data_IF_820716260324
#
_entry.id   IF_820716260324
#
_cell.length_a   1.000
_cell.length_b   1.000
_cell.length_c   1.000
_cell.angle_alpha   90.00
_cell.angle_beta   90.00
_cell.angle_gamma   90.00
#
_symmetry.space_group_name_H-M   'P 1'
#
loop_
_entity.id
_entity.type
_entity.pdbx_description
1 polymer ?
#
# COMPACT_ATOMS: atom_id res chain seq x y z
N UNK A 1 15.47 -21.64 -7.01
CA UNK A 1 14.88 -20.43 -8.08
C UNK A 1 15.84 -18.63 -7.29
N UNK A 2 16.22 -17.42 -7.98
CA UNK A 2 15.98 -16.62 -6.94
C UNK A 2 14.91 -15.63 -6.77
N UNK A 3 14.61 -14.52 -5.74
CA UNK A 3 14.03 -14.19 -4.78
C UNK A 3 12.38 -13.42 -6.55
N UNK A 4 13.32 -12.78 -7.11
CA UNK A 4 12.89 -12.37 -8.30
C UNK A 4 12.00 -13.55 -9.44
N UNK A 5 12.61 -14.32 -9.58
CA UNK A 5 12.11 -15.61 -10.37
C UNK A 5 10.73 -16.54 -9.37
N UNK A 6 11.04 -16.35 -8.24
CA UNK A 6 10.28 -17.52 -7.18
C UNK A 6 8.56 -16.18 -6.88
N UNK A 7 8.70 -14.94 -7.15
CA UNK A 7 7.41 -13.83 -7.34
C UNK A 7 7.15 -14.04 -8.80
N UNK A 8 7.88 -13.80 -10.12
CA UNK A 8 7.22 -13.95 -10.93
C UNK A 8 6.50 -15.60 -11.06
N UNK A 9 7.39 -16.78 -10.66
CA UNK A 9 6.10 -17.72 -10.61
C UNK A 9 5.40 -18.07 -9.64
N UNK A 10 4.93 -17.44 -9.02
CA UNK A 10 3.55 -17.17 -8.10
C UNK A 10 2.50 -16.42 -8.89
N UNK A 11 2.70 -15.14 -9.68
CA UNK A 11 2.49 -14.32 -10.24
C UNK A 11 1.73 -15.27 -12.31
N UNK A 12 2.70 -15.93 -12.58
CA UNK A 12 2.48 -16.97 -13.29
C UNK A 12 1.54 -18.38 -12.72
N UNK A 13 0.65 -18.45 -11.58
CA UNK A 13 0.50 -19.46 -11.28
C UNK A 13 1.01 -20.90 -11.04
N UNK A 14 2.30 -21.04 -10.98
CA UNK A 14 3.21 -21.96 -10.87
C UNK A 14 3.66 -21.77 -9.66
N UNK A 15 3.91 -23.30 -8.96
CA UNK A 15 4.65 -23.55 -7.78
C UNK A 15 5.79 -23.04 -7.79
N UNK A 16 6.54 -21.77 -6.47
CA UNK A 16 7.67 -21.73 -6.56
C UNK A 16 8.31 -22.68 -5.64
N UNK A 17 9.45 -22.26 -5.70
CA UNK A 17 10.40 -23.32 -4.46
C UNK A 17 10.14 -23.24 -3.13
N UNK A 18 9.59 -21.95 -2.91
CA UNK A 18 9.12 -21.32 -1.28
C UNK A 18 8.24 -20.61 -1.33
N UNK A 19 7.69 -20.08 -0.74
CA UNK A 19 6.73 -19.26 -0.43
C UNK A 19 7.25 -18.09 -1.01
N UNK A 20 6.89 -17.06 -1.57
CA UNK A 20 7.83 -15.52 -1.68
C UNK A 20 6.93 -14.63 -0.61
N UNK A 21 8.20 -14.25 0.16
CA UNK A 21 7.94 -12.99 1.02
C UNK A 21 7.77 -11.62 0.99
N UNK A 22 6.62 -10.74 1.36
CA UNK A 22 6.89 -9.43 1.44
C UNK A 22 6.75 -8.88 3.05
N UNK A 23 8.02 -7.87 3.39
CA UNK A 23 7.79 -7.38 4.24
C UNK A 23 8.34 -5.84 3.86
N UNK A 24 7.87 -4.79 3.48
CA UNK A 24 7.50 -3.60 2.94
C UNK A 24 8.31 -3.24 1.45
N UNK A 25 7.85 -4.23 0.90
CA UNK A 25 7.85 -4.11 -0.81
C UNK A 25 6.63 -3.26 -1.43
N UNK A 26 5.95 -2.67 -0.23
CA UNK A 26 4.39 -1.41 -0.71
C UNK A 26 3.93 -0.61 0.39
N UNK A 27 3.49 0.50 0.49
CA UNK A 27 2.94 0.84 1.94
C UNK A 27 2.44 0.28 2.32
N UNK A 28 1.41 -0.55 2.21
CA UNK A 28 0.26 -1.91 3.09
C UNK A 28 1.48 -3.12 3.49
N UNK A 29 2.47 -3.17 3.28
CA UNK A 29 3.24 -4.29 3.49
C UNK A 29 4.45 -4.31 4.95
N UNK A 30 4.11 -2.38 4.60
CA UNK A 30 5.52 -2.05 5.88
C UNK A 30 5.25 -2.05 7.37
N UNK A 31 6.71 -1.64 7.64
CA UNK A 31 6.30 -1.50 9.40
C UNK A 31 6.51 -0.51 9.88
N UNK A 32 5.58 -0.57 11.07
CA UNK A 32 5.73 0.93 11.81
C UNK A 32 7.23 0.87 12.79
N UNK A 33 7.99 2.33 12.28
CA UNK A 33 8.73 2.55 12.64
C UNK A 33 9.64 1.96 14.11
N UNK A 34 8.37 2.25 15.41
CA UNK A 34 9.16 1.67 16.66
C UNK A 34 9.50 0.08 16.33
N UNK A 35 8.33 -0.52 15.70
CA UNK A 35 9.19 -1.48 15.42
C UNK A 35 10.24 -2.32 14.96
N UNK A 36 10.16 -1.44 13.47
CA UNK A 36 11.16 -1.91 13.04
C UNK A 36 12.66 -1.47 13.82
N UNK A 37 12.37 -0.63 14.66
CA UNK A 37 13.52 -0.70 15.20
C UNK A 37 13.88 -1.67 16.38
N UNK A 38 12.83 -2.19 16.96
CA UNK A 38 12.87 -3.37 17.80
C UNK A 38 13.57 -5.21 16.91
N UNK A 39 12.97 -4.74 16.02
CA UNK A 39 13.08 -5.91 14.91
C UNK A 39 14.70 -5.71 14.70
N UNK A 40 15.23 -4.92 13.97
CA UNK A 40 16.48 -4.96 13.96
C UNK A 40 17.50 -5.15 14.99
N UNK A 41 16.78 -4.43 16.38
CA UNK A 41 17.58 -5.27 17.61
C UNK A 41 17.32 -6.17 18.15
N UNK A 42 16.46 -6.70 17.76
CA UNK A 42 16.03 -8.46 18.05
C UNK A 42 17.28 -9.30 16.75
N UNK A 43 17.29 -8.96 15.48
CA UNK A 43 18.12 -9.42 15.08
C UNK A 43 19.70 -9.01 14.90
N UNK A 44 20.10 -8.03 15.94
CA UNK A 44 21.48 -8.36 16.36
C UNK A 44 22.19 -6.98 15.30
N UNK A 45 21.32 -6.14 14.81
CA UNK A 45 21.73 -4.94 13.47
C UNK A 45 22.07 -4.13 13.94
N UNK A 46 22.84 -3.29 13.20
CA UNK A 46 23.40 -2.03 14.19
C UNK A 46 22.27 -1.20 14.10
N UNK A 47 22.54 -0.10 15.30
CA UNK A 47 21.47 0.48 15.27
C UNK A 47 21.13 1.71 14.20
N UNK A 48 20.01 2.15 13.53
CA UNK A 48 19.68 3.19 12.35
C UNK A 48 18.65 4.03 12.64
N UNK A 49 18.70 5.12 13.31
CA UNK A 49 17.05 5.69 13.14
C UNK A 49 16.19 5.34 12.13
N UNK A 50 15.07 4.92 12.06
CA UNK A 50 13.95 4.47 11.11
C UNK A 50 14.01 5.45 10.55
N UNK A 51 13.76 5.54 8.43
CA UNK A 51 13.27 6.57 8.17
C UNK A 51 11.94 6.25 7.82
N UNK A 52 10.94 7.28 8.07
CA UNK A 52 9.61 7.22 7.61
C UNK A 52 9.43 7.21 6.02
N UNK A 53 8.84 6.27 5.45
CA UNK A 53 8.51 6.24 4.03
C UNK A 53 6.94 7.14 4.08
N UNK A 54 6.03 6.94 4.45
CA UNK A 54 4.80 7.35 4.54
C UNK A 54 4.92 8.28 6.44
N UNK A 55 4.62 9.50 6.26
CA UNK A 55 4.05 9.82 7.19
C UNK A 55 2.39 9.82 7.98
N UNK A 56 1.66 9.41 6.70
CA UNK A 56 0.03 8.77 7.58
C UNK A 56 0.46 7.79 8.65
N UNK A 57 1.05 6.61 7.82
CA UNK A 57 0.83 5.52 8.15
C UNK A 57 2.05 5.25 9.72
N UNK A 58 2.78 6.19 9.71
CA UNK A 58 4.16 6.12 10.59
C UNK A 58 5.25 4.96 10.37
N UNK A 59 4.63 4.12 8.89
CA UNK A 59 5.96 3.02 8.36
C UNK A 59 7.09 3.33 7.95
N UNK A 60 8.03 2.68 8.11
CA UNK A 60 9.22 3.26 7.66
C UNK A 60 10.09 1.93 6.50
N UNK A 61 11.13 2.43 5.79
CA UNK A 61 11.71 1.87 4.94
C UNK A 61 12.28 0.40 5.74
N UNK A 62 12.04 -0.72 4.81
CA UNK A 62 12.83 -1.88 5.08
C UNK A 62 14.19 -1.96 4.39
N UNK A 63 15.32 -1.75 5.17
CA UNK A 63 16.51 -1.74 4.85
C UNK A 63 16.99 -3.03 4.36
N UNK A 64 17.94 -3.34 3.54
CA UNK A 64 18.44 -4.49 2.87
C UNK A 64 18.46 -5.62 4.07
N UNK A 65 19.40 -4.92 4.62
CA UNK A 65 20.03 -5.70 5.93
C UNK A 65 19.07 -6.51 7.14
N UNK A 66 17.08 -5.85 7.04
CA UNK A 66 16.70 -6.30 7.78
C UNK A 66 15.85 -6.92 7.08
N UNK A 67 15.86 -6.60 5.60
CA UNK A 67 14.59 -7.53 4.73
C UNK A 67 15.66 -9.05 4.47
N UNK A 68 16.65 -8.50 4.57
CA UNK A 68 17.61 -10.70 4.62
C UNK A 68 17.54 -11.69 5.63
N UNK A 69 17.15 -10.89 7.38
CA UNK A 69 16.35 -11.33 8.29
C UNK A 69 15.22 -11.73 7.95
N UNK A 70 14.61 -10.96 7.56
CA UNK A 70 13.08 -11.08 7.46
C UNK A 70 12.70 -12.07 6.48
N UNK A 71 13.54 -12.80 5.19
CA UNK A 71 13.15 -13.53 4.04
C UNK A 71 12.85 -12.87 2.99
N UNK A 72 12.84 -11.44 2.46
CA UNK A 72 11.68 -10.68 1.69
C UNK A 72 12.64 -11.30 0.33
N UNK A 73 11.38 -11.46 -0.62
CA UNK A 73 11.52 -12.09 -1.86
C UNK A 73 10.94 -10.22 -2.75
N UNK A 74 10.78 -9.46 -2.49
CA UNK A 74 10.35 -8.16 -2.60
C UNK A 74 10.93 -6.81 -2.20
N UNK A 75 11.59 -6.15 -3.55
CA UNK A 75 11.82 -4.50 -2.83
C UNK A 75 11.62 -3.23 -3.41
N UNK A 76 10.74 -2.55 -2.75
CA UNK A 76 10.32 -1.03 -3.32
C UNK A 76 11.02 -0.37 -3.96
N UNK A 77 10.46 0.42 -4.73
CA UNK A 77 11.28 1.36 -5.46
C UNK A 77 10.63 2.47 -4.33
N UNK A 78 11.22 2.82 -3.32
CA UNK A 78 10.61 3.64 -1.73
C UNK A 78 10.40 5.22 -2.86
N UNK A 79 9.01 5.04 -2.10
CA UNK A 79 8.13 6.39 -2.55
C UNK A 79 9.17 7.89 -2.68
N UNK A 80 9.23 8.97 -3.66
CA UNK A 80 9.89 9.71 -3.68
C UNK A 80 9.19 10.95 -3.11
N UNK A 81 7.85 10.64 -2.54
CA UNK A 81 7.12 12.09 -1.86
C UNK A 81 5.89 10.90 -0.87
N UNK A 82 6.00 11.89 0.26
CA UNK A 82 4.74 11.03 1.01
C UNK A 82 3.38 11.30 0.67
N UNK A 83 2.35 11.16 1.64
CA UNK A 83 0.41 11.58 1.28
C UNK A 83 0.43 12.67 1.73
N UNK A 84 1.60 13.67 2.46
CA UNK A 84 1.46 15.04 2.59
C UNK A 84 2.57 15.62 1.79
N UNK A 85 3.12 15.21 0.59
CA UNK A 85 3.90 15.66 0.06
C UNK A 85 5.54 16.28 0.13
N UNK A 86 5.25 15.63 1.29
CA UNK A 86 7.02 15.83 2.04
C UNK A 86 7.69 15.04 1.01
N UNK A 87 8.90 15.27 0.44
CA UNK A 87 9.80 14.95 -0.41
C UNK A 87 10.91 14.12 0.15
N UNK A 88 11.08 12.63 -0.08
CA UNK A 88 11.81 11.34 0.83
C UNK A 88 13.38 11.44 -0.10
N UNK A 89 14.09 12.68 -0.48
CA UNK A 89 15.51 12.63 -0.21
C UNK A 89 16.34 13.05 0.49
N UNK A 90 16.31 14.28 1.21
CA UNK A 90 16.68 14.59 2.49
C UNK A 90 15.83 14.85 4.08
N UNK A 91 16.63 14.27 4.93
CA UNK A 91 15.89 13.56 6.19
C UNK A 91 16.49 14.87 7.55
N UNK A 92 15.81 14.71 8.54
CA UNK A 92 16.13 15.24 10.04
C UNK A 92 15.53 14.09 10.96
N UNK A 93 15.82 14.49 11.66
CA UNK A 93 15.47 13.51 12.92
C UNK A 93 14.21 14.40 13.45
N UNK A 94 13.27 13.47 14.25
CA UNK A 94 12.04 13.66 15.29
C UNK A 94 11.54 12.94 16.06
N UNK A 95 11.32 13.71 16.63
CA UNK A 95 10.62 12.41 17.98
C UNK A 95 9.47 11.95 18.20
N UNK A 96 9.58 10.73 17.67
CA UNK A 96 7.85 10.13 17.77
C UNK A 96 7.61 8.89 18.86
N UNK A 97 6.63 9.27 19.53
CA UNK A 97 6.52 8.92 20.92
C UNK A 97 7.90 8.67 21.54
N UNK A 98 8.56 9.15 21.67
CA UNK A 98 10.03 9.11 22.56
C UNK A 98 11.18 8.78 21.85
N UNK A 99 11.02 8.23 20.51
CA UNK A 99 12.06 7.48 19.61
C UNK A 99 12.58 8.32 18.61
N UNK A 100 13.95 7.90 18.37
CA UNK A 100 13.91 9.37 17.06
C UNK A 100 14.15 8.50 15.95
N UNK A 101 13.31 9.36 15.27
CA UNK A 101 13.09 8.26 13.75
C UNK A 101 13.61 9.85 12.86
N UNK A 102 13.49 9.45 11.19
CA UNK A 102 14.07 10.60 10.41
C UNK A 102 13.16 10.15 9.28
N UNK A 103 12.41 11.63 9.68
CA UNK A 103 11.14 12.31 8.51
C UNK A 103 11.72 13.44 7.36
N UNK A 104 11.26 13.38 6.48
CA UNK A 104 11.40 14.09 5.07
C UNK A 104 11.91 16.19 5.87
N UNK A 105 13.44 15.98 5.05
CA UNK A 105 13.36 17.53 5.93
C UNK A 105 12.65 18.66 5.55
N UNK A 106 11.77 18.66 4.74
CA UNK A 106 10.61 19.52 4.37
C UNK A 106 9.17 19.64 5.45
N UNK A 107 9.28 18.18 6.11
CA UNK A 107 8.17 18.01 7.20
C UNK A 107 8.03 18.84 7.42
N UNK A 108 6.80 19.68 8.52
CA UNK A 108 6.63 20.31 9.32
C UNK A 108 5.29 19.47 10.49
N UNK A 109 5.80 19.39 11.72
CA UNK A 109 5.44 18.82 12.74
C UNK A 109 4.99 19.41 13.72
N UNK A 110 3.80 19.80 14.10
CA UNK A 110 3.75 20.69 15.39
C UNK A 110 2.72 20.10 16.67
N UNK A 111 3.00 20.49 17.64
CA UNK A 111 2.57 19.50 19.01
C UNK A 111 1.15 20.75 18.94
N UNK A 112 0.12 20.08 19.13
CA UNK A 112 -1.53 19.87 19.15
C UNK A 112 -1.55 20.66 20.42
N UNK A 113 -0.51 20.54 21.34
CA UNK A 113 -1.21 21.31 22.92
C UNK A 113 -1.75 20.36 23.39
N UNK A 114 -2.03 18.79 23.27
CA UNK A 114 -2.63 17.86 24.40
C UNK A 114 -2.01 16.69 24.14
N UNK A 115 -0.50 16.40 23.30
CA UNK A 115 0.42 15.16 23.64
C UNK A 115 -0.22 14.37 21.95
N UNK A 116 -0.44 15.68 21.08
CA UNK A 116 -0.76 14.39 19.46
C UNK A 116 0.04 15.88 18.92
N UNK A 117 0.01 15.03 17.85
CA UNK A 117 1.01 16.14 16.60
C UNK A 117 -0.13 16.48 15.18
N UNK A 118 0.14 17.81 14.53
CA UNK A 118 -0.40 17.92 13.49
C UNK A 118 0.74 18.31 12.59
N UNK A 119 0.55 17.41 11.29
CA UNK A 119 1.24 17.56 9.99
C UNK A 119 0.77 18.58 8.78
N UNK A 120 1.75 18.88 8.53
CA UNK A 120 1.00 20.50 7.16
C UNK A 120 1.61 20.30 5.75
N UNK A 121 0.51 20.67 4.93
CA UNK A 121 0.73 20.61 3.37
C UNK A 121 1.95 20.61 2.67
N UNK A 122 3.25 19.77 2.11
CA UNK A 122 4.39 19.91 1.75
C UNK A 122 5.29 20.73 2.76
N UNK A 123 5.07 20.94 4.23
CA UNK A 123 5.41 21.22 5.31
C UNK A 123 5.31 23.26 5.63
N UNK A 124 3.69 23.74 5.00
CA UNK A 124 3.60 24.77 4.93
C UNK A 124 2.76 24.96 6.02
N UNK A 125 3.34 24.97 7.24
CA UNK A 125 2.27 25.74 8.69
C UNK A 125 2.28 26.88 8.61
N UNK A 126 1.65 27.82 7.39
CA UNK A 126 1.22 28.91 7.40
C UNK A 126 -0.33 28.82 6.36
N UNK A 127 -0.40 27.90 6.21
CA UNK A 127 -1.95 26.89 5.60
C UNK A 127 -2.51 25.92 7.10
N UNK A 128 -3.89 25.60 7.02
CA UNK A 128 -4.43 24.70 8.07
C UNK A 128 -3.89 23.49 7.93
N UNK A 129 -3.48 22.60 9.03
CA UNK A 129 -2.43 21.23 9.36
C UNK A 129 -3.87 20.32 7.77
N UNK A 130 -2.92 19.45 7.26
CA UNK A 130 -3.72 18.46 6.69
C UNK A 130 -3.81 17.18 7.69
N UNK A 131 -3.08 16.92 8.47
CA UNK A 131 -3.16 15.34 9.35
C UNK A 131 -3.14 15.75 10.59
N UNK A 132 -3.80 14.76 11.47
CA UNK A 132 -3.73 15.19 13.18
C UNK A 132 -3.08 13.45 13.88
N UNK A 133 -2.24 13.54 14.40
CA UNK A 133 -2.29 12.07 15.21
C UNK A 133 -2.32 12.87 16.95
N UNK A 134 -3.57 11.73 17.07
CA UNK A 134 -3.96 12.59 18.69
C UNK A 134 -2.99 11.69 19.47
N UNK A 135 -2.93 12.21 20.93
CA UNK A 135 -1.96 11.90 22.29
C UNK A 135 -1.83 10.09 22.32
N UNK A 136 -2.68 9.34 22.03
CA UNK A 136 -2.89 7.99 21.85
C UNK A 136 -2.37 7.30 20.78
N UNK A 137 -2.30 8.18 19.47
CA UNK A 137 -2.45 7.46 18.14
C UNK A 137 -0.93 7.26 17.54
N UNK A 138 -1.07 6.54 17.06
CA UNK A 138 0.62 6.42 16.16
C UNK A 138 0.45 6.38 14.59
N UNK A 139 -0.11 6.88 14.27
CA UNK A 139 -0.88 7.34 12.58
C UNK A 139 -1.54 8.83 12.70
N UNK A 140 -1.37 9.47 11.41
CA UNK A 140 -1.78 10.74 11.20
C UNK A 140 -3.54 10.58 10.83
N UNK A 141 -4.56 10.49 10.75
CA UNK A 141 -5.70 10.71 10.54
C UNK A 141 -5.82 11.48 9.56
N UNK A 142 -6.11 11.92 8.25
CA UNK A 142 -6.33 13.16 7.36
C UNK A 142 -7.24 14.22 7.44
N UNK A 143 -7.35 15.20 7.49
CA UNK A 143 -8.73 16.54 7.61
C UNK A 143 -8.87 17.16 6.39
N UNK A 144 -10.06 17.19 6.74
CA UNK A 144 -11.17 17.27 5.50
C UNK A 144 -10.99 18.95 5.87
N UNK A 145 -10.22 20.02 4.64
CA UNK A 145 -9.76 21.65 5.09
C UNK A 145 -10.73 22.45 4.08
N UNK A 146 -12.25 21.82 3.55
CA UNK A 146 -12.67 22.14 2.66
C UNK A 146 -14.05 22.44 3.45
N UNK A 147 -15.05 23.26 3.03
CA UNK A 147 -16.34 23.66 3.08
C UNK A 147 -17.49 22.44 2.55
N UNK A 148 -18.48 22.24 2.55
CA UNK A 148 -19.10 21.42 1.93
C UNK A 148 -19.29 21.31 0.82
N UNK A 149 -19.49 20.51 -0.51
CA UNK A 149 -19.40 20.54 -1.86
C UNK A 149 -20.46 21.24 -2.10
N UNK A 150 -20.53 22.31 -3.11
CA UNK A 150 -21.52 23.08 -4.03
C UNK A 150 -21.34 22.39 -4.94
N UNK A 151 -22.85 22.03 -5.32
CA UNK A 151 -22.88 21.30 -6.75
C UNK A 151 -22.91 22.69 -7.88
N UNK A 152 -23.75 23.88 -7.39
CA UNK A 152 -23.43 24.92 -7.98
C UNK A 152 -22.27 25.38 -8.56
N UNK A 153 -20.98 24.93 -7.66
CA UNK A 153 -19.49 25.26 -7.91
C UNK A 153 -18.36 24.01 -8.66
N UNK A 154 -19.52 22.75 -9.18
CA UNK A 154 -18.32 21.89 -9.30
C UNK A 154 -18.07 21.93 -10.25
N UNK A 155 -16.56 21.24 -9.89
CA UNK A 155 -15.85 21.32 -11.26
C UNK A 155 -15.01 20.03 -11.08
N UNK A 156 -14.96 19.24 -12.39
CA UNK A 156 -14.06 17.92 -11.74
C UNK A 156 -12.79 17.47 -12.09
N UNK A 157 -12.16 19.44 -12.64
CA UNK A 157 -11.01 19.03 -12.26
C UNK A 157 -9.99 19.49 -11.06
N UNK A 158 -11.00 19.97 -10.16
CA UNK A 158 -10.61 19.98 -8.73
C UNK A 158 -10.39 18.65 -8.04
N UNK A 159 -10.76 17.90 -8.31
CA UNK A 159 -10.57 16.21 -7.88
C UNK A 159 -9.58 16.01 -8.73
N UNK A 160 -9.29 16.46 -10.17
CA UNK A 160 -8.19 15.62 -10.79
C UNK A 160 -6.95 16.33 -10.82
N UNK A 161 -6.45 17.36 -9.39
CA UNK A 161 -5.62 17.80 -8.83
C UNK A 161 -4.73 16.74 -7.77
N UNK A 162 -5.35 15.36 -7.57
CA UNK A 162 -4.88 14.67 -7.03
C UNK A 162 -3.92 13.67 -7.77
N UNK A 163 -4.26 13.83 -8.92
CA UNK A 163 -3.55 12.47 -10.21
C UNK A 163 -2.26 13.28 -10.37
N UNK A 164 -1.02 13.32 -10.10
CA UNK A 164 -0.27 14.16 -10.51
C UNK A 164 0.64 13.22 -11.78
N UNK A 165 1.33 13.97 -12.63
CA UNK A 165 2.19 13.85 -13.27
C UNK A 165 3.50 13.37 -12.95
N UNK A 166 4.14 12.24 -12.92
CA UNK A 166 5.38 11.96 -13.21
C UNK A 166 6.13 13.05 -13.35
N UNK A 167 7.59 13.30 -12.65
CA UNK A 167 8.21 14.29 -13.13
C UNK A 167 9.65 13.62 -12.92
N UNK A 168 10.74 14.45 -14.02
CA UNK A 168 11.93 14.10 -14.30
C UNK A 168 12.54 13.68 -12.70
N UNK A 169 12.42 14.99 -12.21
CA UNK A 169 13.59 14.36 -10.76
C UNK A 169 12.84 12.85 -9.60
N UNK A 170 11.68 12.73 -9.69
CA UNK A 170 10.99 11.59 -9.15
C UNK A 170 11.60 10.14 -10.59
N UNK A 171 11.75 10.52 -11.50
CA UNK A 171 12.69 9.67 -12.34
C UNK A 171 13.92 9.19 -11.97
N UNK A 172 14.45 10.41 -11.57
CA UNK A 172 16.03 10.83 -11.09
C UNK A 172 16.49 10.13 -9.52
N UNK A 173 15.59 9.98 -8.80
CA UNK A 173 15.36 9.56 -7.29
C UNK A 173 15.18 8.49 -7.71
N UNK A 174 14.37 7.52 -8.38
CA UNK A 174 14.04 5.93 -8.39
C UNK A 174 15.12 5.65 -9.34
N UNK A 175 15.86 5.77 -10.21
CA UNK A 175 17.12 5.55 -10.64
C UNK A 175 18.16 5.23 -9.61
N UNK A 176 18.26 5.80 -8.78
CA UNK A 176 19.06 6.35 -7.91
C UNK A 176 19.13 5.11 -6.66
N UNK A 177 17.70 4.96 -6.46
CA UNK A 177 17.12 4.17 -5.46
C UNK A 177 17.28 2.71 -6.16
N UNK A 178 17.18 2.52 -7.31
CA UNK A 178 17.57 0.89 -7.73
C UNK A 178 18.60 0.85 -8.30
N UNK A 179 19.48 1.37 -8.66
CA UNK A 179 20.82 1.73 -8.73
C UNK A 179 21.74 0.83 -6.97
N UNK A 180 20.62 0.79 -6.19
CA UNK A 180 21.39 0.34 -4.57
C UNK A 180 20.48 -0.93 -4.40
N UNK A 181 19.64 -0.93 -4.81
CA UNK A 181 18.94 -2.68 -4.60
C UNK A 181 18.65 -3.42 -5.49
N UNK A 182 18.99 -3.15 -6.85
CA UNK A 182 19.27 -4.08 -8.00
C UNK A 182 20.40 -5.09 -7.71
N UNK A 183 21.31 -5.05 -6.67
CA UNK A 183 22.02 -6.24 -6.61
C UNK A 183 21.80 -7.38 -5.41
N UNK A 184 20.16 -7.17 -5.34
CA UNK A 184 19.59 -8.24 -4.32
C UNK A 184 18.62 -9.19 -4.81
N UNK A 185 18.45 -9.18 -6.01
CA UNK A 185 18.01 -10.74 -6.99
C UNK A 185 16.23 -10.23 -6.55
N UNK A 186 15.90 -9.29 -5.62
CA UNK A 186 14.62 -9.35 -5.22
C UNK A 186 13.71 -8.61 -6.62
N UNK A 187 12.63 -9.18 -6.50
CA UNK A 187 11.31 -8.19 -7.40
C UNK A 187 11.32 -6.90 -7.02
N UNK A 188 11.41 -5.66 -8.18
CA UNK A 188 11.38 -5.07 -7.48
C UNK A 188 9.60 -4.28 -8.30
N UNK A 189 9.39 -3.68 -7.01
CA UNK A 189 8.17 -3.18 -6.82
C UNK A 189 8.25 -1.63 -6.92
N UNK A 190 7.17 -1.04 -7.56
CA UNK A 190 7.14 0.41 -7.61
C UNK A 190 5.26 0.95 -7.44
N UNK A 191 5.71 2.10 -7.02
CA UNK A 191 4.61 3.09 -7.02
C UNK A 191 4.76 4.45 -7.76
N UNK A 192 4.53 4.18 -9.23
CA UNK A 192 4.84 5.86 -9.75
C UNK A 192 4.41 6.99 -9.29
N UNK A 193 2.79 7.15 -8.50
CA UNK A 193 2.13 8.39 -8.24
C UNK A 193 1.05 7.73 -7.45
N UNK A 194 -0.35 8.62 -7.28
CA UNK A 194 -1.48 8.56 -7.41
C UNK A 194 -2.35 8.39 -7.60
N UNK A 195 -3.11 7.02 -8.45
CA UNK A 195 -3.83 6.41 -9.03
C UNK A 195 -4.94 5.84 -9.01
N UNK A 196 -5.09 6.28 -7.77
CA UNK A 196 -6.74 5.60 -6.71
C UNK A 196 -7.76 6.09 -7.69
N UNK A 197 -8.53 5.77 -7.93
CA UNK A 197 -9.95 6.23 -8.36
C UNK A 197 -10.65 6.42 -7.07
N UNK A 198 -10.18 7.74 -6.72
CA UNK A 198 -11.35 7.89 -5.14
C UNK A 198 -10.47 7.32 -3.97
N UNK A 199 -9.88 7.01 -3.73
CA UNK A 199 -9.10 6.35 -2.48
C UNK A 199 -9.57 7.63 -1.47
N UNK A 200 -9.82 6.82 0.11
CA UNK A 200 -10.66 7.76 0.78
C UNK A 200 -8.71 8.23 1.60
N UNK A 201 -7.95 7.53 1.35
CA UNK A 201 -6.77 8.11 2.23
C UNK A 201 -6.54 9.53 1.56
N UNK A 202 -6.68 9.62 0.11
CA UNK A 202 -6.25 11.20 -0.67
C UNK A 202 -7.12 11.73 -0.87
N UNK A 203 -8.44 11.22 -0.58
CA UNK A 203 -9.89 12.41 -0.98
C UNK A 203 -9.88 13.75 -0.24
N UNK A 204 -9.29 13.84 0.88
CA UNK A 204 -9.27 15.10 1.66
C UNK A 204 -8.02 15.83 1.28
N UNK A 205 -7.03 15.96 0.29
CA UNK A 205 -6.49 16.63 -0.56
C UNK A 205 -5.45 16.52 0.40
N UNK A 206 -4.37 16.17 1.29
CA UNK A 206 -3.52 16.07 2.09
C UNK A 206 -2.09 16.57 1.71
N UNK A 207 -1.93 16.66 0.33
CA UNK A 207 -0.38 17.39 -0.21
C UNK A 207 -0.57 18.27 -0.40
N UNK A 208 -2.50 18.76 -1.07
CA UNK A 208 -2.58 19.65 -1.84
C UNK A 208 -3.26 21.22 -0.46
N UNK A 209 -2.44 22.20 -1.34
CA UNK A 209 -2.10 23.67 -0.11
C UNK A 209 -3.56 24.22 -0.06
N UNK A 210 -4.40 24.19 -1.07
CA UNK A 210 -5.40 24.67 -1.25
C UNK A 210 -6.26 23.84 -2.21
N UNK A 211 -7.00 22.47 -1.18
CA UNK A 211 -8.07 21.70 -1.90
C UNK A 211 -9.10 21.85 -2.22
N UNK A 212 -9.53 21.88 -3.22
CA UNK A 212 -11.08 22.08 -4.06
C UNK A 212 -11.94 21.13 -4.50
N UNK A 213 -13.37 21.09 -4.64
CA UNK A 213 -13.83 19.94 -4.93
C UNK A 213 -14.37 19.01 -4.04
N UNK A 214 -14.70 17.24 -4.35
CA UNK A 214 -15.21 16.81 -3.28
C UNK A 214 -13.76 16.12 -2.13
N UNK A 215 -14.50 17.10 -0.98
CA UNK A 215 -12.80 16.50 -0.18
C UNK A 215 -13.37 15.60 1.12
N UNK A 216 -14.54 15.82 1.59
CA UNK A 216 -14.93 15.32 2.66
C UNK A 216 -15.26 13.67 1.73
N UNK A 217 -15.07 12.13 2.88
CA UNK A 217 -15.42 10.84 2.33
C UNK A 217 -16.43 10.44 2.28
N UNK A 218 -17.41 11.32 3.47
CA UNK A 218 -18.65 10.56 2.95
C UNK A 218 -19.00 11.34 1.58
N UNK A 219 -19.19 12.67 1.30
CA UNK A 219 -19.51 12.85 0.36
C UNK A 219 -19.03 12.61 -1.14
N UNK A 220 -17.77 11.78 -1.08
CA UNK A 220 -17.18 10.98 -1.95
C UNK A 220 -17.66 9.96 -2.28
N UNK A 221 -18.01 9.22 -0.97
CA UNK A 221 -18.88 7.57 -1.28
C UNK A 221 -20.33 7.96 -1.88
N UNK A 222 -20.80 9.32 -1.49
CA UNK A 222 -22.10 9.13 -2.32
C UNK A 222 -22.00 9.90 -3.61
N UNK A 223 -21.08 10.46 -4.29
CA UNK A 223 -20.97 11.27 -5.49
C UNK A 223 -21.07 10.26 -6.71
N UNK A 224 -20.65 8.99 -6.24
CA UNK A 224 -21.13 7.72 -7.65
C UNK A 224 -22.64 7.67 -7.59
N UNK A 225 -23.18 8.17 -6.65
CA UNK A 225 -24.69 7.87 -7.01
C UNK A 225 -25.48 9.22 -7.27
N UNK A 226 -25.20 10.72 -6.65
CA UNK A 226 -25.34 11.72 -7.08
C UNK A 226 -25.28 12.63 -8.01
N UNK A 227 -23.73 12.46 -8.39
CA UNK A 227 -22.75 13.11 -8.98
C UNK A 227 -22.33 12.15 -10.45
N UNK A 228 -22.45 10.89 -11.01
CA UNK A 228 -21.99 9.87 -11.73
C UNK A 228 -21.15 11.14 -12.59
N UNK A 229 -21.63 11.39 -13.40
CA UNK A 229 -20.97 12.26 -14.85
C UNK A 229 -19.65 13.50 -13.88
N UNK A 230 -19.58 13.63 -12.85
CA UNK A 230 -18.57 14.04 -12.10
C UNK A 230 -17.41 13.41 -11.88
N UNK A 231 -18.08 12.08 -11.13
CA UNK A 231 -16.84 11.24 -11.15
C UNK A 231 -16.40 10.64 -12.48
N UNK A 232 -17.14 9.95 -13.20
CA UNK A 232 -16.39 9.58 -14.45
C UNK A 232 -15.65 10.68 -15.18
N UNK A 233 -15.56 12.24 -15.80
CA UNK A 233 -15.13 12.91 -15.75
C UNK A 233 -13.21 13.02 -15.34
N UNK A 234 -13.49 12.85 -13.34
CA UNK A 234 -12.58 12.70 -12.51
C UNK A 234 -11.42 11.96 -13.05
N UNK A 235 -12.21 10.52 -12.95
CA UNK A 235 -12.21 8.92 -13.28
C UNK A 235 -11.14 8.80 -14.93
N UNK A 236 -11.69 9.64 -15.69
CA UNK A 236 -11.47 9.53 -16.98
C UNK A 236 -9.95 10.16 -17.63
N UNK A 237 -10.18 11.78 -16.94
CA UNK A 237 -9.03 12.18 -16.50
C UNK A 237 -7.72 11.59 -15.59
N UNK A 238 -8.21 11.09 -14.67
CA UNK A 238 -7.46 11.03 -14.01
C UNK A 238 -6.41 8.77 -14.65
N UNK A 239 -7.22 8.32 -15.09
CA UNK A 239 -6.76 7.32 -15.99
C UNK A 239 -5.38 7.92 -16.88
N UNK A 240 -6.00 9.04 -17.62
CA UNK A 240 -4.78 9.21 -18.56
C UNK A 240 -3.62 9.41 -18.30
N UNK A 241 -3.52 10.14 -17.25
CA UNK A 241 -2.48 10.77 -16.26
C UNK A 241 -1.95 9.35 -15.79
N UNK A 242 -3.09 8.46 -15.37
CA UNK A 242 -1.71 7.41 -14.77
C UNK A 242 -0.93 6.59 -16.14
N UNK A 243 -1.66 6.53 -17.30
CA UNK A 243 -1.33 5.88 -18.56
C UNK A 243 -0.33 6.37 -18.90
N UNK A 244 0.22 7.91 -19.16
CA UNK A 244 1.19 8.63 -19.33
C UNK A 244 2.01 8.34 -18.34
N UNK A 245 2.19 8.41 -17.05
CA UNK A 245 2.83 8.09 -16.22
C UNK A 245 3.63 6.55 -16.00
N UNK A 246 2.85 5.93 -16.36
CA UNK A 246 3.28 4.53 -16.74
C UNK A 246 4.14 4.17 -18.16
N UNK A 247 4.02 4.91 -19.13
CA UNK A 247 4.67 5.03 -20.48
C UNK A 247 6.13 5.63 -20.01
N UNK A 248 6.10 6.87 -19.25
CA UNK A 248 7.37 7.45 -18.18
C UNK A 248 8.12 6.35 -17.52
N UNK A 249 7.43 5.86 -16.80
CA UNK A 249 8.71 4.56 -15.86
C UNK A 249 8.91 3.43 -17.43
N UNK A 250 7.68 3.84 -17.80
CA UNK A 250 8.38 2.40 -19.01
C UNK A 250 9.57 2.83 -19.60
N UNK A 251 10.02 3.93 -20.05
CA UNK A 251 10.65 4.13 -20.65
C UNK A 251 11.93 4.48 -20.18
N UNK A 252 11.86 4.71 -18.55
CA UNK A 252 13.13 4.72 -17.96
C UNK A 252 13.49 3.59 -17.07
N UNK A 253 12.68 2.61 -17.15
CA UNK A 253 13.35 1.48 -16.31
C UNK A 253 12.58 0.03 -16.56
N UNK A 254 12.36 0.26 -18.13
CA UNK A 254 11.92 -0.80 -18.32
C UNK A 254 11.27 -2.50 -17.62
N UNK A 255 12.19 -3.67 -18.25
CA UNK A 255 12.33 -4.85 -17.46
C UNK A 255 12.67 -4.85 -15.94
N UNK A 256 13.17 -3.86 -15.69
CA UNK A 256 13.95 -3.82 -13.99
C UNK A 256 13.16 -3.46 -12.74
N UNK A 257 11.94 -3.00 -13.53
CA UNK A 257 10.44 -3.26 -12.47
C UNK A 257 9.53 -4.71 -12.86
N UNK A 258 8.94 -5.30 -11.85
CA UNK A 258 8.35 -6.57 -12.06
C UNK A 258 7.02 -5.97 -12.01
N UNK A 259 6.52 -5.44 -11.11
CA UNK A 259 5.30 -5.00 -10.35
C UNK A 259 4.97 -3.80 -9.74
N UNK A 260 3.82 -3.30 -10.79
CA UNK A 260 3.45 -1.99 -11.21
C UNK A 260 2.33 -1.75 -9.47
N UNK A 261 2.18 -1.12 -8.53
CA UNK A 261 1.08 -0.88 -7.86
C UNK A 261 0.54 0.12 -8.29
N UNK A 262 -0.86 0.03 -8.90
CA UNK A 262 -1.64 0.79 -9.25
C UNK A 262 -2.37 1.96 -7.73
N UNK A 263 -3.05 1.12 -7.10
CA UNK A 263 -4.01 1.73 -5.80
C UNK A 263 -3.98 0.89 -4.72
N UNK A 264 -4.55 2.15 -3.91
CA UNK A 264 -5.38 1.78 -3.10
C UNK A 264 -6.28 1.84 -2.20
N UNK A 265 -6.77 2.17 -3.37
CA UNK A 265 -8.42 2.29 -2.97
C UNK A 265 -9.07 1.33 -2.64
N UNK A 266 -10.01 0.98 -1.32
CA UNK A 266 -10.62 0.06 -0.87
C UNK A 266 -12.11 0.86 -1.00
N UNK A 267 -13.04 -0.45 -1.12
CA UNK A 267 -14.10 -0.80 -1.38
C UNK A 267 -14.88 -1.63 -0.38
N UNK A 268 -13.97 -1.95 0.91
CA UNK A 268 -14.88 -3.24 1.25
C UNK A 268 -14.57 -2.52 2.77
N UNK A 269 -15.55 -3.37 3.61
CA UNK A 269 -15.86 -3.26 4.96
C UNK A 269 -15.70 -4.36 5.78
N UNK A 270 -15.82 -4.49 6.96
CA UNK A 270 -16.20 -5.70 7.67
C UNK A 270 -16.96 -6.59 7.49
N UNK A 271 -17.94 -6.52 6.86
CA UNK A 271 -19.25 -6.89 6.21
C UNK A 271 -19.46 -7.11 4.69
N UNK A 272 -18.91 -6.90 4.01
CA UNK A 272 -18.51 -6.09 2.74
C UNK A 272 -18.13 -5.22 1.96
N UNK A 273 -18.64 -5.32 0.70
CA UNK A 273 -18.25 -3.87 -0.19
C UNK A 273 -19.58 -2.51 0.47
N UNK A 274 -18.69 -1.37 0.12
CA UNK A 274 -19.81 -0.30 0.58
C UNK A 274 -20.72 0.13 -0.56
N UNK A 275 -20.23 -1.05 -1.75
CA UNK A 275 -21.43 -0.24 -2.83
C UNK A 275 -21.70 -1.50 -3.27
N UNK A 276 -22.37 -1.28 -4.24
CA UNK A 276 -23.07 -3.10 -4.90
C UNK A 276 -21.81 -3.52 -5.86
N UNK A 277 -21.91 -4.74 -6.33
CA UNK A 277 -21.15 -4.80 -7.21
C UNK A 277 -21.12 -4.43 -9.09
N UNK A 278 -22.42 -4.27 -9.46
CA UNK A 278 -22.64 -3.18 -10.70
C UNK A 278 -22.32 -1.88 -10.67
N UNK A 279 -22.40 -0.81 -9.23
CA UNK A 279 -22.09 0.43 -9.64
C UNK A 279 -20.46 0.23 -9.70
N UNK A 280 -19.61 -0.85 -8.91
CA UNK A 280 -18.38 -0.86 -9.15
C UNK A 280 -17.69 -1.59 -10.71
N UNK A 281 -18.77 -2.45 -10.81
CA UNK A 281 -18.65 -3.02 -12.54
C UNK A 281 -18.67 -1.71 -13.18
N UNK A 282 -20.06 -0.72 -13.03
CA UNK A 282 -20.21 0.20 -14.34
C UNK A 282 -19.46 1.34 -14.26
N UNK A 283 -18.87 2.17 -13.15
CA UNK A 283 -18.50 3.33 -12.85
C UNK A 283 -16.82 3.05 -12.22
N UNK A 284 -15.77 1.97 -12.11
CA UNK A 284 -14.99 1.98 -11.58
C UNK A 284 -13.86 0.76 -12.15
N UNK A 285 -14.68 -0.30 -12.52
CA UNK A 285 -13.67 -1.74 -13.15
C UNK A 285 -13.07 -0.77 -14.92
N UNK A 286 -13.81 0.02 -15.89
CA UNK A 286 -13.71 0.29 -16.89
C UNK A 286 -12.40 1.08 -16.81
N UNK A 287 -12.38 1.85 -15.69
CA UNK A 287 -10.52 2.84 -16.10
C UNK A 287 -9.88 1.76 -15.34
N UNK A 288 -9.77 0.95 -14.22
CA UNK A 288 -8.78 0.20 -14.09
C UNK A 288 -8.64 -1.14 -15.02
N UNK A 289 -9.60 -1.30 -16.28
CA UNK A 289 -9.73 -2.30 -17.20
C UNK A 289 -8.76 -1.11 -18.16
N UNK A 290 -8.59 0.04 -18.03
CA UNK A 290 -7.85 0.93 -19.25
C UNK A 290 -6.39 0.65 -18.65
N UNK A 291 -6.34 0.88 -17.66
CA UNK A 291 -4.72 1.54 -17.29
C UNK A 291 -4.52 -0.65 -17.10
N UNK A 292 -4.65 -1.27 -16.87
CA UNK A 292 -4.05 -3.07 -16.41
C UNK A 292 -4.30 -3.44 -18.22
N UNK A 293 -4.87 -2.76 -19.59
CA UNK A 293 -4.89 -3.49 -20.37
C UNK A 293 -3.75 -2.74 -21.74
N UNK A 294 -3.57 -1.76 -20.68
CA UNK A 294 -2.14 -0.34 -21.01
C UNK A 294 -1.47 -1.37 -20.63
N UNK A 295 -1.30 -1.57 -19.69
CA UNK A 295 0.30 -2.38 -19.09
C UNK A 295 0.67 -3.14 -19.80
N UNK A 296 -0.53 -4.53 -19.62
CA UNK A 296 -0.45 -5.35 -20.49
C UNK A 296 0.57 -5.74 -21.72
N UNK A 297 -0.43 -4.58 -22.21
CA UNK A 297 -0.06 -4.52 -24.34
C UNK A 297 1.42 -3.83 -24.27
N UNK A 298 1.67 -3.35 -23.34
CA UNK A 298 3.44 -2.10 -23.54
C UNK A 298 4.05 -2.77 -22.57
N UNK A 299 4.18 -3.55 -21.77
CA UNK A 299 5.33 -3.90 -20.68
C UNK A 299 5.46 -5.20 -20.44
N UNK A 300 6.14 -5.74 -19.18
CA UNK A 300 5.95 -7.36 -18.80
C UNK A 300 5.66 -6.74 -17.18
N UNK A 301 5.46 -6.13 -16.57
CA UNK A 301 4.83 -5.60 -15.26
C UNK A 301 3.45 -6.38 -15.41
N UNK A 302 3.28 -6.62 -14.11
CA UNK A 302 2.32 -7.04 -13.45
C UNK A 302 1.34 -6.37 -12.55
N UNK A 303 0.24 -6.51 -12.63
CA UNK A 303 -0.24 -4.97 -12.02
C UNK A 303 -0.96 -5.02 -10.49
N UNK A 304 -0.58 -5.16 -9.51
CA UNK A 304 -1.30 -5.10 -8.21
C UNK A 304 -2.21 -4.19 -7.59
N UNK A 305 -3.32 -4.42 -6.91
CA UNK A 305 -4.13 -3.56 -5.91
C UNK A 305 -4.43 -3.91 -4.63
N UNK A 306 -4.39 -2.66 -4.22
CA UNK A 306 -4.69 -2.91 -2.59
C UNK A 306 -5.74 -2.33 -2.14
N UNK A 307 -6.64 -3.54 -1.79
CA UNK A 307 -8.13 -3.18 -1.29
C UNK A 307 -8.60 -3.85 -0.43
N UNK A 308 -8.89 -3.29 1.27
CA UNK A 308 -9.33 -3.51 2.26
C UNK A 308 -10.89 -4.68 2.33
N UNK A 309 -11.37 -5.05 3.37
CA UNK A 309 -12.56 -5.58 3.41
C UNK A 309 -12.95 -6.96 2.74
N UNK A 310 -14.03 -6.83 3.23
CA UNK A 310 -14.81 -7.79 2.47
C UNK A 310 -15.42 -7.61 1.15
N UNK A 311 -14.05 -7.96 0.08
CA UNK A 311 -14.32 -7.77 -1.33
C UNK A 311 -14.65 -9.14 -2.22
N UNK A 312 -15.36 -10.14 -1.73
CA UNK A 312 -15.83 -11.15 -2.52
C UNK A 312 -16.62 -11.21 -3.63
N UNK A 313 -17.40 -10.23 -3.69
CA UNK A 313 -18.55 -10.10 -4.71
C UNK A 313 -18.33 -9.28 -5.71
N UNK A 314 -17.01 -8.46 -5.21
CA UNK A 314 -16.50 -7.66 -6.42
C UNK A 314 -15.62 -8.15 -7.25
N UNK A 315 -14.50 -9.15 -6.31
CA UNK A 315 -13.39 -9.55 -6.97
C UNK A 315 -13.33 -10.36 -8.34
N UNK A 316 -14.66 -10.94 -8.70
CA UNK A 316 -15.19 -11.12 -10.33
C UNK A 316 -14.37 -10.36 -11.57
N UNK A 317 -15.18 -8.41 -10.99
CA UNK A 317 -14.91 -7.52 -11.84
C UNK A 317 -13.47 -7.28 -11.71
N UNK A 318 -12.62 -7.44 -10.46
CA UNK A 318 -11.30 -6.82 -10.39
C UNK A 318 -10.51 -7.97 -11.12
N UNK A 319 -10.79 -8.95 -11.53
CA UNK A 319 -10.32 -9.89 -12.52
C UNK A 319 -10.38 -9.42 -13.75
N UNK A 320 -11.97 -9.38 -14.12
CA UNK A 320 -12.00 -8.40 -15.37
C UNK A 320 -11.44 -7.59 -15.84
N UNK A 321 -11.43 -6.60 -14.82
CA UNK A 321 -10.73 -5.13 -14.78
C UNK A 321 -8.69 -5.54 -15.33
N UNK A 322 -8.47 -7.07 -14.99
CA UNK A 322 -7.18 -7.43 -15.84
C UNK A 322 -6.07 -6.92 -14.29
N UNK A 323 -6.90 -6.83 -12.93
CA UNK A 323 -5.49 -7.19 -11.98
C UNK A 323 -4.63 -8.61 -11.81
N UNK A 324 -3.70 -8.30 -12.12
CA UNK A 324 -3.09 -9.76 -11.57
C UNK A 324 -2.94 -10.10 -10.31
N UNK A 325 -2.73 -9.17 -9.08
CA UNK A 325 -2.75 -9.47 -7.93
C UNK A 325 -3.38 -8.50 -6.90
N UNK A 326 -4.06 -8.90 -5.81
CA UNK A 326 -4.97 -8.58 -4.78
C UNK A 326 -4.40 -7.97 -3.39
N UNK A 327 -4.02 -7.33 -2.95
CA UNK A 327 -3.88 -6.98 -1.80
C UNK A 327 -4.45 -6.00 -0.59
N UNK A 328 -4.80 -6.49 0.58
CA UNK A 328 -4.29 -7.42 1.25
C UNK A 328 -5.88 -8.86 1.02
N UNK A 329 -5.31 -9.99 1.83
CA UNK A 329 -6.64 -11.08 1.25
C UNK A 329 -7.21 -11.06 3.00
N UNK A 330 -7.55 -9.95 3.35
CA UNK A 330 -8.44 -9.39 4.51
C UNK A 330 -9.69 -10.55 4.95
N UNK A 331 -9.00 -12.35 5.60
CA UNK A 331 -9.36 -13.23 5.83
C UNK A 331 -10.41 -12.99 6.95
N UNK A 332 -10.00 -11.97 7.65
CA UNK A 332 -11.21 -11.60 9.20
C UNK A 332 -12.09 -10.70 8.39
N UNK A 333 -12.27 -10.59 7.38
CA UNK A 333 -13.90 -9.76 6.67
C UNK A 333 -14.90 -10.89 6.03
N UNK A 334 -16.24 -10.96 6.44
CA UNK A 334 -16.88 -11.45 5.92
C UNK A 334 -16.95 -11.85 4.90
N UNK A 335 -17.22 -13.16 4.52
CA UNK A 335 -17.23 -13.87 2.91
C UNK A 335 -15.73 -13.81 2.27
N UNK A 336 -14.63 -13.61 3.22
CA UNK A 336 -13.28 -13.57 2.73
C UNK A 336 -12.82 -14.89 3.61
N UNK A 337 -13.46 -15.96 3.08
CA UNK A 337 -12.83 -17.43 3.63
C UNK A 337 -11.70 -17.74 3.18
N UNK A 338 -10.15 -18.11 3.59
CA UNK A 338 -9.13 -18.27 2.56
C UNK A 338 -9.57 -19.68 1.82
N UNK A 339 -10.47 -20.77 2.29
CA UNK A 339 -10.40 -21.54 1.02
C UNK A 339 -11.33 -21.49 0.34
N UNK A 340 -12.15 -20.79 0.34
CA UNK A 340 -13.34 -20.22 -0.79
C UNK A 340 -12.52 -19.63 -1.56
N UNK A 341 -11.88 -18.50 -1.31
CA UNK A 341 -11.07 -17.97 -1.79
C UNK A 341 -10.37 -18.40 -3.16
N UNK A 342 -9.11 -19.13 -2.10
CA UNK A 342 -8.44 -20.04 -2.66
C UNK A 342 -8.57 -20.95 -3.73
N UNK A 343 -10.01 -21.67 -3.47
CA UNK A 343 -10.46 -22.76 -4.61
C UNK A 343 -11.25 -21.87 -5.73
N UNK A 344 -11.71 -20.75 -5.12
CA UNK A 344 -12.73 -20.06 -6.10
C UNK A 344 -11.98 -19.15 -7.31
N UNK A 345 -11.40 -18.59 -6.62
CA UNK A 345 -9.82 -17.77 -7.65
C UNK A 345 -8.54 -17.68 -7.75
N UNK A 346 -8.01 -18.79 -7.27
CA UNK A 346 -6.69 -18.95 -6.83
C UNK A 346 -5.95 -19.22 -8.32
N UNK A 347 -6.60 -19.53 -9.70
CA UNK A 347 -6.26 -20.10 -11.00
C UNK A 347 -5.93 -18.32 -11.77
N UNK A 348 -6.64 -17.34 -11.20
CA UNK A 348 -7.30 -16.40 -11.64
C UNK A 348 -6.52 -14.97 -11.46
N UNK A 349 -5.85 -15.09 -10.39
CA UNK A 349 -5.60 -13.70 -9.23
C UNK A 349 -4.45 -14.41 -8.56
N UNK A 350 -3.66 -13.33 -7.96
CA UNK A 350 -2.50 -13.51 -7.05
C UNK A 350 -2.98 -12.76 -5.54
N UNK A 351 -3.16 -14.12 -5.13
CA UNK A 351 -3.57 -13.60 -3.44
C UNK A 351 -2.21 -13.09 -2.20
N UNK A 352 -1.88 -11.69 -2.51
CA UNK A 352 -0.85 -11.07 -1.61
C UNK A 352 -1.14 -10.89 -0.33
N UNK A 353 -0.71 -11.23 1.03
CA UNK A 353 -1.29 -11.17 1.84
C UNK A 353 -2.12 -12.66 2.88
N UNK A 354 -3.00 -11.73 3.70
CA UNK A 354 -3.93 -12.57 4.65
C UNK A 354 -2.82 -13.64 5.32
N UNK A 355 -2.00 -13.55 5.20
CA UNK A 355 -1.04 -14.85 6.39
C UNK A 355 -0.96 -14.85 7.64
N UNK A 356 -1.93 -13.53 8.14
CA UNK A 356 -2.16 -13.54 9.68
C UNK A 356 -2.77 -12.27 9.85
N UNK A 357 -3.84 -12.38 10.69
CA UNK A 357 -4.86 -11.52 11.12
C UNK A 357 -4.29 -10.41 11.72
N UNK A 358 -4.02 -8.90 11.49
CA UNK A 358 -3.58 -8.07 11.85
C UNK A 358 -4.31 -7.10 12.91
N UNK A 359 -5.44 -7.23 13.21
CA UNK A 359 -6.33 -7.04 13.97
C UNK A 359 -6.65 -7.39 15.61
N UNK A 360 -6.25 -8.64 15.60
CA UNK A 360 -6.61 -10.07 16.41
C UNK A 360 -5.25 -10.55 17.13
N UNK A 361 -5.01 -11.34 16.04
CA UNK A 361 -3.96 -12.39 16.24
C UNK A 361 -2.60 -11.92 16.40
N UNK A 362 -2.00 -11.20 15.68
CA UNK A 362 -0.78 -10.38 15.35
C UNK A 362 -0.44 -9.98 16.93
N UNK A 363 -1.62 -8.57 17.01
CA UNK A 363 -1.42 -7.95 18.12
C UNK A 363 -1.46 -8.45 19.57
N UNK A 364 -2.45 -9.38 19.53
CA UNK A 364 -3.21 -9.40 21.18
C UNK A 364 -3.16 -11.12 21.01
N UNK A 365 -2.28 -12.09 20.16
CA UNK A 365 -2.42 -13.40 20.38
C UNK A 365 -1.60 -13.89 21.40
N UNK A 366 -1.39 -14.94 21.50
CA UNK A 366 0.35 -15.60 21.90
C UNK A 366 1.13 -16.26 20.49
N UNK A 367 2.25 -16.10 21.01
CA UNK A 367 3.06 -16.33 19.94
C UNK A 367 2.61 -18.11 19.17
N UNK A 368 2.29 -18.82 19.78
CA UNK A 368 1.84 -20.40 19.41
C UNK A 368 0.28 -20.19 18.41
N UNK A 369 -0.26 -18.79 18.36
CA UNK A 369 -1.63 -18.61 17.60
C UNK A 369 -1.31 -18.27 16.91
N UNK A 370 -0.43 -17.21 17.00
CA UNK A 370 0.38 -17.20 15.56
C UNK A 370 0.67 -17.71 14.46
N UNK A 371 1.62 -18.32 15.05
CA UNK A 371 2.24 -19.37 14.53
C UNK A 371 1.04 -20.44 13.96
N UNK A 372 0.18 -21.00 14.55
CA UNK A 372 -0.66 -21.46 14.01
C UNK A 372 -1.56 -21.30 12.79
N UNK A 373 -2.16 -19.98 12.95
CA UNK A 373 -2.50 -19.23 11.94
C UNK A 373 -1.90 -18.97 10.62
N UNK A 374 -0.64 -18.51 10.69
CA UNK A 374 0.28 -18.45 9.76
C UNK A 374 0.51 -19.87 8.63
N UNK A 375 1.02 -21.27 9.23
CA UNK A 375 0.51 -22.16 9.28
C UNK A 375 -0.13 -22.57 8.34
N UNK A 376 -1.53 -22.54 8.74
CA UNK A 376 -2.87 -22.66 8.04
C UNK A 376 -3.15 -22.20 6.80
N UNK A 377 -2.74 -20.15 7.03
CA UNK A 377 -2.89 -19.34 5.72
C UNK A 377 -1.90 -20.12 4.46
N UNK A 378 -0.48 -20.69 4.87
CA UNK A 378 0.64 -21.12 4.09
C UNK A 378 0.06 -22.30 3.80
N UNK A 379 -0.52 -23.25 4.09
CA UNK A 379 -0.93 -24.69 3.77
C UNK A 379 -2.02 -24.18 2.50
N UNK A 380 -3.03 -23.71 2.95
CA UNK A 380 -4.44 -23.17 1.67
C UNK A 380 -3.56 -22.12 0.74
N UNK A 381 -2.89 -21.27 1.06
CA UNK A 381 -3.09 -20.43 0.18
C UNK A 381 -1.74 -20.76 -0.88
N UNK A 382 -0.58 -21.36 -0.78
CA UNK A 382 0.55 -21.78 -1.27
C UNK A 382 0.21 -22.82 -2.13
N UNK A 383 -0.82 -23.49 -2.27
CA UNK A 383 -1.15 -24.69 -3.22
C UNK A 383 -1.04 -23.95 -4.43
N UNK A 384 -0.59 -24.81 -5.27
CA UNK A 384 -0.04 -24.58 -6.66
C UNK A 384 0.17 -23.25 -7.02
N UNK A 385 0.73 -22.19 -6.29
CA UNK A 385 1.19 -21.27 -6.64
C UNK A 385 0.06 -19.79 -6.53
N UNK A 386 0.21 -19.22 -7.24
CA UNK A 386 -0.83 -17.84 -6.93
C UNK A 386 -0.99 -16.84 -5.66
N UNK A 387 0.38 -17.09 -4.81
CA UNK A 387 0.28 -16.40 -3.77
C UNK A 387 1.74 -16.14 -2.85
N UNK A 388 1.64 -14.51 -2.37
CA UNK A 388 2.95 -14.02 -2.24
C UNK A 388 2.38 -13.60 -0.37
N UNK A 389 3.44 -14.24 0.62
CA UNK A 389 3.20 -14.12 2.19
C UNK A 389 3.40 -12.89 2.27
N UNK A 390 2.09 -12.25 3.12
CA UNK A 390 2.10 -11.05 3.95
C UNK A 390 1.49 -10.93 5.22
N UNK A 391 1.87 -10.32 6.14
CA UNK A 391 0.32 -9.87 6.68
C UNK A 391 -0.78 -9.13 6.23
N UNK A 392 -1.59 -9.60 6.52
CA UNK A 392 -3.22 -8.59 6.30
C UNK A 392 -3.24 -7.21 6.33
N UNK A 393 -2.50 -6.40 7.01
CA UNK A 393 -2.33 -4.67 6.16
C UNK A 393 -0.55 -5.00 6.99
N UNK A 394 -0.46 -3.49 7.02
CA UNK A 394 1.12 -3.13 7.78
C UNK A 394 1.45 -3.47 9.08
N UNK A 395 2.24 -4.12 9.49
CA UNK A 395 2.11 -4.17 11.30
C UNK A 395 2.59 -2.88 11.75
N UNK A 396 1.45 -2.95 12.88
CA UNK A 396 1.31 -1.47 13.64
C UNK A 396 2.16 -1.47 14.83
N UNK A 397 2.50 0.07 15.33
CA UNK A 397 3.32 0.15 16.35
C UNK A 397 2.29 -0.57 17.91
N UNK A 398 2.83 -1.35 18.45
CA UNK A 398 2.96 -2.12 19.87
C UNK A 398 2.28 -3.15 19.35
N UNK A 399 2.83 -4.43 18.38
CA UNK A 399 3.04 -4.95 17.66
C UNK A 399 4.16 -5.84 18.74
N UNK A 400 3.99 -6.69 19.19
CA UNK A 400 4.67 -7.74 20.38
C UNK A 400 5.61 -8.17 19.42
N UNK A 401 7.05 -7.50 19.91
CA UNK A 401 8.18 -8.79 18.75
C UNK A 401 8.45 -10.18 18.52
N UNK A 402 8.28 -10.82 19.67
CA UNK A 402 7.88 -12.10 20.23
C UNK A 402 6.68 -12.95 19.11
N UNK A 403 5.35 -12.16 18.80
CA UNK A 403 5.05 -12.38 18.12
C UNK A 403 4.90 -12.22 16.31
N UNK A 404 5.60 -10.89 15.92
CA UNK A 404 6.01 -11.21 14.60
C UNK A 404 7.41 -12.01 14.49
N UNK A 405 8.22 -12.67 15.32
CA UNK A 405 8.89 -13.41 15.28
C UNK A 405 8.81 -14.62 15.09
N UNK A 406 7.64 -15.42 15.91
CA UNK A 406 7.01 -16.19 15.15
C UNK A 406 5.99 -16.37 14.24
N UNK A 407 5.71 -15.36 13.97
CA UNK A 407 5.49 -15.36 12.22
C UNK A 407 5.95 -15.39 11.48
N UNK A 408 7.57 -15.23 11.28
CA UNK A 408 8.56 -15.20 10.63
C UNK A 408 9.10 -16.62 10.82
N UNK A 409 9.46 -17.09 11.69
CA UNK A 409 9.77 -18.28 12.24
C UNK A 409 9.14 -19.38 11.52
N UNK A 410 7.76 -19.54 11.31
CA UNK A 410 6.65 -20.21 10.91
C UNK A 410 7.10 -20.46 9.32
N UNK A 411 6.87 -18.88 9.00
CA UNK A 411 7.05 -18.82 7.08
C UNK A 411 8.55 -19.45 6.46
N UNK A 412 9.28 -19.08 7.59
CA UNK A 412 10.89 -20.20 7.51
C UNK A 412 10.70 -21.39 7.73
N UNK A 413 10.32 -21.90 8.50
CA UNK A 413 9.79 -23.58 8.94
C UNK A 413 9.14 -23.79 8.02
N UNK A 414 8.06 -23.53 7.10
CA UNK A 414 7.43 -23.87 5.61
C UNK A 414 8.03 -24.30 4.86
N UNK A 415 9.19 -23.15 4.41
CA UNK A 415 9.62 -22.95 3.15
C UNK A 415 11.24 -23.84 3.06
N UNK A 416 11.34 -24.34 4.41
CA UNK A 416 12.40 -25.32 4.99
C UNK A 416 13.96 -24.41 4.83
N UNK A 417 13.37 -23.45 5.38
CA UNK A 417 14.63 -22.36 6.44
C UNK A 417 15.13 -22.95 7.23
N UNK A 418 16.50 -22.69 7.50
CA UNK A 418 17.04 -22.51 8.71
C UNK A 418 17.31 -22.09 9.46
#
# INVERSE_FOLDING_TARGET
>A
MTSRERVRAAFEHRQPDKVPVDFGGMCCSMINAIVLKDLRAYYGLEYRPPKINDMSTMTAFVEPDLADCLGCDVQQLYNYGDTYGHINTDWKEWKYRGETVLIPSNAVVKDDGKGGYFVYPEGDDTLPPSGHMPANGFYFDNLTRTPEFDEDEANPDDNVEDYTHVTDEQIAYHKKVLAKVSGSQRAIQVGPGYFGLGDANNIPGPNLKNPRGIRSIQEWYMAPLLYPEYVEEVFEKGTEIAIESFRKYWDAFGSDIDILFICGTDFGTQRGPFMSPEVFRDLYMPYYKKMNDWVHAHTTWKTLKHCCGGIFPILPYMIEGGFDGINPVQCSAEGMDPKTLKDTYGKDIVFWGGGVDTQQVLPFGRPEEVRRQVLERLEIFSKDGGYVFNTIHNIQANTPIENIVAMIDAVKEFNGDK
#
